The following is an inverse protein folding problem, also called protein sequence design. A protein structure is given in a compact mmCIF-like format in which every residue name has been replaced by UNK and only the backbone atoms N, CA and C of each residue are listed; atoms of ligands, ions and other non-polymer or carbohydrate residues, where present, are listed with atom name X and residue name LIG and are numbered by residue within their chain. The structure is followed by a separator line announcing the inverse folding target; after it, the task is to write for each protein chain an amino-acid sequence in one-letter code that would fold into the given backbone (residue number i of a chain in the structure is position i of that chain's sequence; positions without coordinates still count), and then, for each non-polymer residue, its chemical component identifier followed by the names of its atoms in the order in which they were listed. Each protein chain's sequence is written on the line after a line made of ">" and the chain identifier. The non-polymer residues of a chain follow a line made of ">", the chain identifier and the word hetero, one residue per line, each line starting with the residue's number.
data_IF_853881908013
#
_entry.id   IF_853881908013
#
_cell.length_a   1.000
_cell.length_b   1.000
_cell.length_c   1.000
_cell.angle_alpha   90.00
_cell.angle_beta   90.00
_cell.angle_gamma   90.00
#
_symmetry.space_group_name_H-M   'P 1'
#
loop_
_entity.id
_entity.type
_entity.pdbx_description
1 polymer ?
#
# COMPACT_ATOMS: atom_id res chain seq x y z
N UNK A 1 19.16 16.23 6.61
CA UNK A 1 18.43 15.34 5.11
C UNK A 1 20.13 14.70 4.21
N UNK A 2 20.50 16.13 3.59
CA UNK A 2 22.19 15.44 3.01
C UNK A 2 22.56 14.11 3.22
N UNK A 3 22.78 14.10 4.98
CA UNK A 3 23.42 12.56 5.14
C UNK A 3 23.05 11.41 5.20
N UNK A 4 22.11 11.46 5.25
CA UNK A 4 21.33 10.24 4.89
C UNK A 4 21.41 9.56 3.80
N UNK A 5 21.20 9.88 3.03
CA UNK A 5 21.60 9.46 1.17
C UNK A 5 22.71 9.46 1.21
N UNK A 6 23.82 10.26 1.55
CA UNK A 6 25.49 9.96 1.14
C UNK A 6 26.14 8.83 1.79
N UNK A 7 25.55 7.73 2.83
CA UNK A 7 25.92 6.65 2.85
C UNK A 7 25.06 5.69 2.62
N UNK A 8 24.06 5.70 1.74
CA UNK A 8 23.20 4.87 0.75
C UNK A 8 24.16 4.83 -0.31
N UNK A 9 25.19 3.78 -0.40
CA UNK A 9 25.79 3.11 -1.98
C UNK A 9 24.17 2.43 -2.09
N UNK A 10 23.78 3.24 -3.48
CA UNK A 10 22.62 2.16 -3.81
C UNK A 10 23.02 2.25 -5.54
N UNK A 11 23.74 0.89 -5.33
CA UNK A 11 24.04 0.14 -6.46
C UNK A 11 22.91 -0.99 -6.78
N UNK A 12 22.39 -0.68 -8.14
CA UNK A 12 21.73 -2.12 -8.43
C UNK A 12 20.75 -1.40 -9.39
N UNK A 13 20.26 -2.02 -10.72
CA UNK A 13 18.92 -1.99 -11.83
C UNK A 13 18.03 -2.79 -10.60
N UNK A 14 16.69 -1.97 -10.72
CA UNK A 14 15.94 -2.49 -10.25
C UNK A 14 15.33 -3.07 -11.46
N UNK A 15 15.01 -4.38 -11.51
CA UNK A 15 14.67 -5.03 -12.62
C UNK A 15 13.12 -4.94 -12.98
N UNK A 16 13.41 -4.78 -14.18
CA UNK A 16 11.55 -4.56 -14.76
C UNK A 16 10.88 -5.95 -14.24
N UNK A 17 10.00 -5.35 -13.20
CA UNK A 17 9.05 -5.98 -12.43
C UNK A 17 7.37 -5.09 -12.73
N UNK A 18 6.71 -6.16 -11.90
CA UNK A 18 5.46 -5.40 -11.61
C UNK A 18 5.72 -4.69 -9.76
N UNK A 19 4.92 -3.75 -9.62
CA UNK A 19 4.63 -3.16 -8.10
C UNK A 19 3.00 -4.08 -7.74
N UNK A 20 2.96 -4.52 -7.03
CA UNK A 20 1.51 -5.65 -6.64
C UNK A 20 1.40 -4.90 -5.18
N UNK A 21 2.34 -5.68 -4.02
CA UNK A 21 1.71 -6.12 -2.95
C UNK A 21 3.26 -4.98 -2.55
N UNK A 22 3.28 -4.68 -0.98
CA UNK A 22 4.22 -4.17 -0.11
C UNK A 22 4.57 -5.76 0.72
N UNK A 23 4.25 -6.95 0.55
CA UNK A 23 4.60 -7.89 1.12
C UNK A 23 5.78 -8.65 0.31
N UNK A 24 5.87 -8.13 -0.89
CA UNK A 24 6.94 -8.40 -2.30
C UNK A 24 8.12 -7.23 -2.19
N UNK A 25 8.14 -6.63 -1.63
CA UNK A 25 8.92 -5.10 -1.48
C UNK A 25 9.92 -5.46 -0.61
N UNK A 26 11.32 -5.09 -0.88
CA UNK A 26 12.08 -5.31 0.05
C UNK A 26 12.43 -3.89 0.89
N UNK A 27 13.55 -3.86 1.64
CA UNK A 27 13.59 -2.44 2.38
C UNK A 27 14.56 -1.46 1.39
N UNK A 28 15.89 -2.37 -0.12
CA UNK A 28 16.24 -1.74 -1.26
C UNK A 28 15.09 -1.41 -1.61
N UNK A 29 14.62 -2.00 -2.22
CA UNK A 29 13.69 -1.48 -3.32
C UNK A 29 12.76 -0.32 -2.99
N UNK A 30 12.59 -0.80 -1.63
CA UNK A 30 11.28 0.73 -1.46
C UNK A 30 12.27 1.53 -1.25
N UNK A 31 13.74 2.23 -0.60
CA UNK A 31 14.38 3.41 -0.47
C UNK A 31 14.77 3.69 -1.92
N UNK A 32 15.08 2.77 -3.21
CA UNK A 32 15.34 2.86 -4.33
C UNK A 32 14.45 3.56 -5.21
N UNK A 33 13.28 3.43 -4.48
CA UNK A 33 11.97 3.82 -5.28
C UNK A 33 11.97 5.48 -4.85
N UNK A 34 12.02 5.71 -3.29
CA UNK A 34 11.68 6.89 -2.44
C UNK A 34 13.21 7.62 -3.41
N UNK A 35 14.41 7.07 -2.82
CA UNK A 35 15.17 7.81 -3.41
C UNK A 35 15.08 8.63 -4.61
N UNK A 36 14.71 7.84 -5.96
CA UNK A 36 14.09 8.27 -6.93
C UNK A 36 13.66 8.70 -7.26
N UNK A 37 11.99 9.32 -6.58
CA UNK A 37 11.11 10.11 -6.68
C UNK A 37 11.52 11.34 -6.14
N UNK A 38 12.74 11.32 -4.85
CA UNK A 38 13.38 12.85 -4.58
C UNK A 38 14.04 13.31 -6.03
N UNK A 39 15.13 12.41 -6.38
CA UNK A 39 16.04 12.93 -7.95
C UNK A 39 15.09 13.46 -8.99
N UNK A 40 13.73 12.57 -9.57
CA UNK A 40 12.91 13.41 -9.99
C UNK A 40 12.50 14.91 -9.85
N UNK A 41 12.14 14.82 -8.75
CA UNK A 41 11.46 16.35 -7.85
C UNK A 41 12.45 17.17 -8.42
N UNK A 42 14.09 17.11 -7.92
CA UNK A 42 14.96 18.01 -8.67
C UNK A 42 15.36 18.28 -9.76
N UNK A 43 15.25 17.30 -10.69
CA UNK A 43 14.91 17.33 -12.23
C UNK A 43 14.15 18.45 -12.78
N UNK A 44 14.58 19.43 -13.85
CA UNK A 44 13.69 20.76 -14.45
C UNK A 44 12.36 19.54 -15.79
N UNK A 45 11.38 20.64 -15.40
CA UNK A 45 10.22 19.78 -15.85
C UNK A 45 10.00 19.36 -17.72
N UNK A 46 10.86 20.21 -18.49
CA UNK A 46 11.70 20.07 -19.68
C UNK A 46 12.59 18.31 -19.57
N UNK A 47 13.27 18.57 -18.89
CA UNK A 47 14.06 16.92 -18.59
C UNK A 47 13.12 15.85 -18.30
N UNK A 48 12.13 16.04 -17.28
CA UNK A 48 10.99 15.15 -16.92
C UNK A 48 10.58 14.62 -18.07
N UNK A 49 9.91 15.22 -18.74
CA UNK A 49 9.02 15.11 -20.29
C UNK A 49 9.62 13.82 -21.40
N UNK A 50 10.66 13.85 -21.25
CA UNK A 50 11.76 12.88 -21.83
C UNK A 50 11.79 11.65 -21.40
N UNK A 51 11.57 11.37 -19.95
CA UNK A 51 11.60 10.07 -18.73
C UNK A 51 10.34 8.72 -20.03
N UNK A 52 9.20 9.40 -20.40
CA UNK A 52 8.46 8.07 -21.02
C UNK A 52 7.81 8.62 -21.96
N UNK A 53 8.57 9.11 -23.17
CA UNK A 53 7.92 10.24 -23.82
C UNK A 53 7.72 8.71 -24.78
N UNK A 54 6.64 8.93 -25.63
CA UNK A 54 6.06 7.82 -26.45
C UNK A 54 5.64 6.67 -25.69
N UNK A 55 5.95 6.28 -24.79
CA UNK A 55 5.11 5.73 -23.84
C UNK A 55 3.84 5.64 -23.47
N UNK A 56 2.55 4.80 -23.68
CA UNK A 56 1.20 4.67 -23.10
C UNK A 56 1.51 4.00 -22.02
N UNK A 57 0.58 4.70 -21.05
CA UNK A 57 0.29 4.77 -19.82
C UNK A 57 -1.33 3.95 -19.49
N UNK A 58 -2.02 2.45 -19.52
CA UNK A 58 -3.23 2.42 -19.37
C UNK A 58 -3.56 2.44 -17.62
N UNK A 59 -4.63 3.24 -17.43
CA UNK A 59 -5.23 3.42 -15.84
C UNK A 59 -6.79 2.82 -16.12
N UNK A 60 -6.92 1.24 -15.45
CA UNK A 60 -7.63 0.91 -15.48
C UNK A 60 -8.36 0.87 -13.91
N UNK A 61 -9.61 1.85 -13.90
CA UNK A 61 -9.77 2.14 -12.83
C UNK A 61 -11.62 1.72 -12.68
N UNK A 62 -11.60 0.32 -12.44
CA UNK A 62 -12.92 -0.74 -11.99
C UNK A 62 -13.60 0.04 -11.10
N UNK A 63 -13.21 0.84 -9.76
CA UNK A 63 -14.35 1.53 -8.97
C UNK A 63 -13.76 2.83 -8.77
N UNK A 64 -14.58 3.70 -8.34
CA UNK A 64 -14.22 5.26 -8.33
C UNK A 64 -12.71 5.73 -7.34
N UNK A 65 -12.10 6.31 -7.92
CA UNK A 65 -10.72 6.83 -6.97
C UNK A 65 -10.76 8.08 -7.84
N UNK A 66 -11.03 9.58 -7.41
CA UNK A 66 -10.72 10.19 -8.54
C UNK A 66 -9.15 11.00 -7.58
N UNK A 67 -8.87 11.01 -6.74
CA UNK A 67 -7.46 11.32 -6.94
C UNK A 67 -6.20 10.40 -7.05
N UNK A 68 -6.43 9.15 -7.03
CA UNK A 68 -5.42 8.26 -7.13
C UNK A 68 -5.59 8.33 -8.57
N UNK A 69 -6.51 8.05 -9.76
CA UNK A 69 -6.61 8.33 -10.73
C UNK A 69 -5.95 9.28 -11.08
N UNK A 70 -6.59 10.76 -10.81
CA UNK A 70 -5.79 12.09 -11.49
C UNK A 70 -4.44 11.94 -11.31
N UNK A 71 -3.89 11.59 -9.94
CA UNK A 71 -2.31 11.61 -9.80
C UNK A 71 -1.42 10.81 -10.37
N UNK A 72 -2.04 9.38 -10.46
CA UNK A 72 -1.06 8.59 -11.87
C UNK A 72 -0.96 9.33 -12.99
N UNK A 73 -2.16 9.94 -13.70
CA UNK A 73 -2.38 10.29 -15.22
C UNK A 73 -1.81 11.51 -15.08
N UNK A 74 -1.32 12.54 -13.86
CA UNK A 74 -0.49 13.66 -13.92
C UNK A 74 0.89 13.31 -13.91
N UNK A 75 0.96 12.20 -13.04
CA UNK A 75 2.60 12.06 -12.79
C UNK A 75 2.99 11.41 -14.15
N UNK A 76 2.16 10.23 -15.19
CA UNK A 76 2.64 9.77 -16.37
C UNK A 76 3.10 11.58 -17.46
N UNK A 77 1.64 12.01 -17.46
CA UNK A 77 1.65 13.18 -18.38
C UNK A 77 3.02 14.05 -17.96
N UNK A 78 3.97 14.36 -16.76
CA UNK A 78 4.46 15.06 -16.37
C UNK A 78 5.99 14.37 -17.11
N UNK A 79 5.88 12.94 -16.75
CA UNK A 79 7.06 12.38 -17.49
C UNK A 79 7.41 12.19 -19.07
N UNK A 80 5.87 12.59 -20.20
CA UNK A 80 6.00 12.78 -21.51
C UNK A 80 5.35 11.32 -21.60
N UNK A 81 4.50 10.69 -20.60
CA UNK A 81 3.50 9.80 -21.44
C UNK A 81 2.21 9.74 -21.76
N UNK A 82 1.79 9.26 -22.94
CA UNK A 82 0.26 9.22 -23.17
C UNK A 82 -0.32 8.67 -22.33
N UNK A 83 -1.53 9.27 -21.79
CA UNK A 83 -2.59 7.99 -21.35
C UNK A 83 -3.98 7.24 -22.07
N UNK A 84 -4.23 5.93 -21.57
CA UNK A 84 -5.02 5.20 -21.85
C UNK A 84 -5.98 5.16 -20.88
N UNK A 85 -7.00 5.54 -20.74
CA UNK A 85 -7.69 5.55 -19.21
C UNK A 85 -8.75 5.09 -20.17
N UNK A 86 -9.23 3.85 -19.20
CA UNK A 86 -10.98 3.18 -18.86
C UNK A 86 -11.63 4.13 -18.79
N UNK A 87 -12.65 3.84 -19.83
CA UNK A 87 -13.99 4.82 -19.33
C UNK A 87 -14.54 4.38 -17.73
N UNK A 88 -15.76 5.09 -17.87
CA UNK A 88 -16.34 4.53 -16.36
C UNK A 88 -17.35 2.76 -16.77
N UNK A 89 -17.23 2.08 -15.99
CA UNK A 89 -17.69 1.01 -15.90
C UNK A 89 -18.48 0.43 -16.60
N UNK A 90 -19.79 1.54 -16.62
CA UNK A 90 -21.10 1.60 -17.44
C UNK A 90 -20.78 1.81 -18.34
N UNK A 91 -19.95 2.16 -19.10
CA UNK A 91 -19.32 2.72 -20.78
C UNK A 91 -19.02 1.80 -21.32
N UNK A 92 -18.09 0.67 -20.82
CA UNK A 92 -17.68 -0.10 -20.91
C UNK A 92 -17.98 -1.86 -21.66
N UNK A 93 -17.28 -2.15 -22.27
CA UNK A 93 -17.38 -3.66 -22.24
C UNK A 93 -17.49 -4.34 -20.84
N UNK A 94 -17.08 -3.81 -20.23
CA UNK A 94 -17.29 -5.01 -18.66
C UNK A 94 -19.00 -5.08 -18.37
N UNK A 95 -19.75 -3.83 -18.79
CA UNK A 95 -21.05 -3.98 -18.98
C UNK A 95 -21.57 -5.11 -19.61
N UNK A 96 -21.47 -5.21 -20.60
CA UNK A 96 -21.96 -6.41 -21.86
C UNK A 96 -21.29 -7.78 -21.52
N UNK A 97 -20.31 -7.91 -19.33
CA UNK A 97 -19.96 -9.60 -19.58
C UNK A 97 -18.25 -9.56 -19.74
N UNK A 98 -17.93 -8.57 -20.36
CA UNK A 98 -16.65 -9.06 -20.60
C UNK A 98 -15.75 -9.48 -19.48
N UNK A 99 -14.74 -10.45 -19.37
CA UNK A 99 -14.22 -11.06 -18.15
C UNK A 99 -13.00 -9.67 -17.79
N UNK A 100 -12.78 -9.65 -16.67
CA UNK A 100 -11.45 -8.79 -15.96
C UNK A 100 -10.25 -9.24 -17.11
N UNK A 101 -10.45 -10.75 -17.31
CA UNK A 101 -8.91 -11.33 -17.84
C UNK A 101 -8.89 -10.93 -19.29
N UNK A 102 -9.70 -11.18 -20.14
CA UNK A 102 -10.09 -10.40 -21.20
C UNK A 102 -9.48 -9.02 -21.52
N UNK A 103 -10.51 -8.05 -20.38
CA UNK A 103 -10.03 -6.83 -20.54
C UNK A 103 -8.72 -6.97 -20.22
N UNK A 104 -7.82 -7.26 -19.83
CA UNK A 104 -6.36 -6.90 -19.56
C UNK A 104 -5.66 -7.50 -20.46
N UNK A 105 -6.17 -8.49 -21.25
CA UNK A 105 -5.36 -9.14 -22.67
C UNK A 105 -5.51 -8.36 -24.02
N UNK A 106 -6.84 -7.49 -23.92
CA UNK A 106 -6.56 -6.24 -24.57
C UNK A 106 -6.05 -5.11 -24.83
N UNK A 107 -5.77 -4.52 -23.30
CA UNK A 107 -5.29 -3.59 -23.40
C UNK A 107 -3.47 -3.82 -22.76
N UNK A 108 -3.18 -4.71 -23.00
CA UNK A 108 -1.78 -5.32 -23.09
C UNK A 108 -1.32 -4.49 -24.49
N UNK A 109 -2.55 -5.07 -25.24
CA UNK A 109 -2.08 -4.83 -26.45
C UNK A 109 -1.55 -3.18 -27.01
N UNK A 110 -2.04 -2.44 -26.37
CA UNK A 110 -2.74 -1.01 -25.97
C UNK A 110 -1.49 -0.28 -25.70
N UNK A 111 -1.06 -0.82 -24.49
CA UNK A 111 0.03 -0.30 -23.67
C UNK A 111 1.12 -0.73 -23.12
N UNK A 112 1.76 0.39 -22.52
CA UNK A 112 3.39 -0.37 -22.56
C UNK A 112 3.67 -0.86 -20.86
N UNK A 113 2.40 -0.21 -20.01
CA UNK A 113 2.47 -0.41 -18.45
C UNK A 113 1.02 -0.35 -18.02
N UNK A 114 0.39 -0.88 -17.43
CA UNK A 114 -1.01 -1.14 -16.88
C UNK A 114 -1.10 -1.11 -15.25
N UNK A 115 -1.90 0.54 -14.88
CA UNK A 115 -1.88 0.90 -13.71
C UNK A 115 -4.00 0.14 -13.42
N UNK A 116 -3.32 -0.95 -12.45
CA UNK A 116 -4.97 -1.30 -12.13
C UNK A 116 -5.17 -0.91 -11.14
N UNK A 117 -6.77 -0.35 -10.59
CA UNK A 117 -7.67 -0.74 -9.48
C UNK A 117 -8.76 -0.85 -9.64
N UNK A 118 -8.86 -2.08 -8.43
CA UNK A 118 -10.03 -2.92 -8.87
C UNK A 118 -11.15 -3.21 -7.12
N UNK A 119 -12.36 -3.28 -7.57
CA UNK A 119 -13.14 -3.89 -5.62
C UNK A 119 -12.76 -4.92 -5.37
N UNK A 120 -12.47 -6.05 -6.65
CA UNK A 120 -12.10 -7.53 -5.80
C UNK A 120 -10.34 -7.62 -5.23
N UNK A 121 -10.14 -8.11 -4.28
CA UNK A 121 -8.96 -8.33 -3.85
C UNK A 121 -7.97 -9.28 -4.82
N UNK A 122 -6.87 -8.96 -4.69
CA UNK A 122 -5.94 -9.91 -5.39
C UNK A 122 -6.01 -9.45 -7.33
N UNK A 123 -6.70 -8.65 -7.63
CA UNK A 123 -6.87 -8.24 -9.27
C UNK A 123 -5.82 -7.96 -9.65
N UNK A 124 -5.23 -6.91 -8.82
CA UNK A 124 -4.23 -6.64 -9.52
C UNK A 124 -2.68 -7.83 -9.83
N UNK A 125 -3.09 -8.71 -8.66
CA UNK A 125 -1.99 -9.44 -8.81
C UNK A 125 -2.26 -10.66 -9.98
N UNK A 126 -3.56 -10.79 -10.49
CA UNK A 126 -4.17 -11.66 -11.44
C UNK A 126 -3.57 -10.57 -13.04
N UNK A 127 -3.72 -9.67 -12.75
CA UNK A 127 -3.52 -8.55 -13.73
C UNK A 127 -1.81 -8.94 -14.02
N UNK A 128 -1.27 -8.94 -13.30
CA UNK A 128 -0.10 -9.17 -13.47
C UNK A 128 0.88 -10.72 -13.85
N UNK A 129 0.05 -11.44 -13.79
CA UNK A 129 0.11 -13.02 -13.88
C UNK A 129 -0.33 -13.39 -15.40
N UNK A 130 -1.43 -12.15 -16.19
CA UNK A 130 -2.03 -12.68 -17.10
C UNK A 130 -1.18 -11.41 -18.13
N UNK A 131 -0.49 -10.66 -18.03
CA UNK A 131 0.04 -9.33 -18.93
C UNK A 131 1.47 -9.63 -18.80
N UNK A 132 2.16 -9.73 -20.28
CA UNK A 132 3.39 -9.47 -20.81
C UNK A 132 3.57 -8.13 -20.52
N UNK A 133 3.07 -7.30 -19.94
CA UNK A 133 3.31 -5.85 -19.82
C UNK A 133 3.42 -5.32 -17.91
N UNK A 134 4.20 -4.78 -17.28
CA UNK A 134 4.44 -4.42 -16.34
C UNK A 134 3.01 -3.93 -15.83
N UNK A 135 2.53 -4.18 -14.33
CA UNK A 135 1.59 -3.78 -13.91
C UNK A 135 1.55 -3.34 -12.19
N UNK A 136 0.99 -1.97 -12.15
CA UNK A 136 1.25 -1.19 -10.92
C UNK A 136 -0.41 -1.35 -10.40
N UNK A 137 0.00 -1.79 -8.60
CA UNK A 137 -1.37 -1.92 -8.09
C UNK A 137 -1.97 -0.37 -7.60
N UNK A 138 -2.99 0.18 -8.35
CA UNK A 138 -3.68 1.50 -7.82
C UNK A 138 -4.48 1.39 -6.67
N UNK A 139 -4.58 0.18 -6.01
CA UNK A 139 -5.50 -0.60 -5.27
C UNK A 139 -6.34 -1.37 -4.99
N UNK A 140 -6.39 -2.91 -4.26
CA UNK A 140 -7.29 -3.74 -4.98
C UNK A 140 -8.04 -4.05 -3.92
N UNK A 141 -9.37 -3.71 -3.94
CA UNK A 141 -10.25 -4.38 -2.32
C UNK A 141 -10.32 -4.03 -1.49
N UNK A 142 -9.81 -4.51 -0.48
CA UNK A 142 -9.47 -4.41 1.13
C UNK A 142 -7.64 -4.89 1.31
N UNK A 143 -7.49 -5.08 0.30
CA UNK A 143 -5.74 -6.46 0.27
C UNK A 143 -4.64 -4.95 0.67
N UNK A 144 -4.35 -4.41 -0.81
CA UNK A 144 -2.76 -3.37 -0.85
C UNK A 144 -3.22 -2.37 -1.76
N UNK A 145 -2.76 -1.45 -1.15
CA UNK A 145 -2.75 -0.23 -2.13
C UNK A 145 -1.18 0.55 -2.19
N UNK A 146 -0.05 -0.10 -2.79
CA UNK A 146 1.35 0.12 -2.85
C UNK A 146 1.75 1.36 -3.17
N UNK A 147 1.07 2.24 -3.78
CA UNK A 147 1.61 4.02 -3.98
C UNK A 147 1.09 4.79 -3.28
N UNK A 148 0.23 3.97 -2.00
CA UNK A 148 -0.32 4.76 -1.19
C UNK A 148 0.58 4.62 0.50
N UNK A 149 1.23 3.73 0.39
CA UNK A 149 2.09 3.05 1.41
C UNK A 149 3.51 4.03 0.83
N UNK A 150 4.11 3.51 -0.41
CA UNK A 150 5.10 4.22 -0.59
C UNK A 150 5.12 5.64 -0.44
N UNK A 151 4.00 6.66 -0.86
CA UNK A 151 3.93 7.93 -0.53
C UNK A 151 3.60 8.24 1.01
N UNK A 152 3.30 7.32 2.23
CA UNK A 152 3.36 7.77 2.77
C UNK A 152 4.85 7.69 3.80
N UNK A 153 5.52 6.79 3.13
CA UNK A 153 7.29 6.61 3.29
C UNK A 153 7.75 7.97 2.78
N UNK A 154 7.35 8.52 1.67
CA UNK A 154 8.27 9.07 1.25
C UNK A 154 8.26 10.60 2.08
N UNK A 155 6.74 10.57 2.28
CA UNK A 155 6.84 11.80 2.72
C UNK A 155 7.36 11.54 4.53
N UNK A 156 7.34 10.62 5.40
CA UNK A 156 7.71 10.35 6.20
C UNK A 156 9.24 10.55 6.16
N UNK A 157 10.11 10.07 5.09
CA UNK A 157 11.21 10.24 5.20
C UNK A 157 11.60 11.57 4.39
N UNK A 158 10.82 12.59 4.10
CA UNK A 158 10.97 14.06 3.88
C UNK A 158 10.96 14.97 4.80
N UNK A 159 10.18 14.73 6.17
CA UNK A 159 9.56 15.80 7.18
C UNK A 159 10.71 15.18 8.27
N UNK A 160 10.98 13.94 8.06
CA UNK A 160 11.70 13.56 9.46
C UNK A 160 13.25 13.31 9.41
N UNK A 161 13.00 12.96 8.16
CA UNK A 161 14.69 12.72 7.28
C UNK A 161 15.48 11.10 7.90
N UNK A 162 14.12 10.68 7.87
CA UNK A 162 14.82 8.64 8.70
C UNK A 162 13.07 8.54 8.89
N UNK A 163 13.38 6.89 8.01
CA UNK A 163 12.18 6.21 8.53
C UNK A 163 12.50 5.09 9.93
N UNK A 164 13.76 5.02 10.34
CA UNK A 164 13.95 4.27 11.44
C UNK A 164 13.60 5.10 12.85
N UNK A 165 13.68 4.40 13.75
CA UNK A 165 13.20 4.62 15.20
C UNK A 165 12.23 5.37 15.73
N UNK A 166 11.14 5.74 14.90
CA UNK A 166 10.34 6.03 14.99
C UNK A 166 9.11 5.64 15.54
N UNK A 167 8.55 6.69 16.28
CA UNK A 167 7.03 6.52 16.94
C UNK A 167 5.77 6.88 16.30
N UNK A 168 4.98 5.87 16.22
CA UNK A 168 4.01 6.22 15.40
C UNK A 168 2.58 5.73 15.61
N UNK A 169 1.83 6.59 15.95
CA UNK A 169 0.20 6.02 15.95
C UNK A 169 -0.57 6.35 14.96
N UNK A 170 -1.12 4.77 14.94
CA UNK A 170 -2.45 4.54 13.61
C UNK A 170 -4.05 4.44 14.52
N UNK A 171 -4.47 5.90 14.12
CA UNK A 171 -5.72 6.35 15.02
C UNK A 171 -7.20 6.10 13.93
N UNK A 172 -7.90 5.27 14.14
CA UNK A 172 -9.21 5.23 13.51
C UNK A 172 -9.43 4.00 13.29
N UNK A 173 -9.98 3.62 12.15
CA UNK A 173 -10.44 2.19 11.82
C UNK A 173 -9.10 1.22 11.38
N UNK A 174 -8.71 0.49 12.19
CA UNK A 174 -7.01 -0.23 12.41
C UNK A 174 -7.91 -1.33 11.75
N UNK A 175 -9.23 -1.88 11.77
CA UNK A 175 -9.74 -3.54 11.49
C UNK A 175 -9.89 -3.81 9.95
N UNK A 176 -10.67 -2.93 9.12
CA UNK A 176 -10.60 -2.35 7.70
C UNK A 176 -9.54 -1.64 6.88
N UNK A 177 -8.65 -0.58 7.57
CA UNK A 177 -8.07 0.53 7.07
C UNK A 177 -6.87 -0.75 6.49
N UNK A 178 -6.85 -1.08 5.13
CA UNK A 178 -5.61 -1.28 4.16
C UNK A 178 -4.56 -0.20 4.37
N UNK A 179 -4.66 0.72 4.48
CA UNK A 179 -3.41 1.54 4.27
C UNK A 179 -2.71 1.63 5.43
N UNK A 180 -3.25 1.49 7.00
CA UNK A 180 -2.56 1.20 7.94
C UNK A 180 -1.89 0.06 8.20
N UNK A 181 -2.54 -1.29 7.43
CA UNK A 181 -1.54 -3.03 7.46
C UNK A 181 -0.77 -2.76 6.58
N UNK A 182 -0.42 -1.76 5.59
CA UNK A 182 0.72 -1.73 4.09
C UNK A 182 1.78 -0.98 5.28
N UNK A 183 1.53 0.15 5.76
CA UNK A 183 1.78 0.95 6.60
C UNK A 183 3.30 0.50 6.99
N UNK A 184 2.08 -0.20 8.36
CA UNK A 184 2.63 -0.74 9.71
C UNK A 184 3.38 -2.09 9.21
N UNK A 185 2.99 -2.63 7.99
CA UNK A 185 4.20 -4.00 7.56
C UNK A 185 5.00 -3.11 6.59
N UNK A 186 5.01 -2.06 6.05
CA UNK A 186 6.27 -1.45 5.30
C UNK A 186 7.35 -0.97 6.43
N UNK A 187 7.40 -0.40 7.55
CA UNK A 187 7.69 0.01 8.67
C UNK A 187 8.36 -0.67 9.58
N UNK A 188 8.08 -2.01 9.14
CA UNK A 188 8.84 -3.14 10.01
C UNK A 188 9.96 -3.49 9.70
N UNK A 189 10.49 -2.57 7.99
CA UNK A 189 11.43 -3.29 7.27
C UNK A 189 12.72 -1.82 8.32
N UNK A 190 11.84 -0.95 8.95
CA UNK A 190 13.03 0.21 9.18
C UNK A 190 12.76 0.31 10.85
N UNK A 191 12.66 -0.75 11.49
CA UNK A 191 12.83 -0.66 13.01
C UNK A 191 12.24 0.02 13.78
N UNK A 192 10.78 0.81 13.55
CA UNK A 192 10.38 1.89 14.55
C UNK A 192 10.62 1.30 16.15
N UNK A 193 10.20 2.50 16.97
CA UNK A 193 10.93 2.59 18.08
C UNK A 193 10.06 1.49 19.04
N UNK A 194 8.23 2.20 18.43
CA UNK A 194 6.78 1.50 18.96
C UNK A 194 5.82 2.25 17.67
N UNK A 195 4.85 1.57 17.58
CA UNK A 195 3.86 1.79 16.89
C UNK A 195 2.50 1.37 18.60
N UNK A 196 1.68 2.70 18.55
CA UNK A 196 0.86 2.60 19.51
C UNK A 196 -0.48 2.51 18.03
N UNK A 197 -1.35 1.74 18.90
CA UNK A 197 -3.09 1.22 17.72
C UNK A 197 -3.38 1.75 18.62
N UNK A 198 -4.74 3.02 18.14
CA UNK A 198 -5.43 3.89 18.88
C UNK A 198 -7.39 3.85 17.87
N UNK A 199 -7.19 2.29 19.03
CA UNK A 199 -8.97 2.24 18.09
C UNK A 199 -9.91 1.94 19.08
N UNK A 200 -11.71 1.84 19.04
CA UNK A 200 -12.45 0.82 20.01
C UNK A 200 -11.63 -0.30 19.69
N UNK A 201 -12.23 -1.51 20.70
CA UNK A 201 -12.03 -2.42 20.60
C UNK A 201 -12.65 -3.30 19.40
N UNK A 202 -13.45 -2.84 18.88
CA UNK A 202 -14.33 -3.26 17.52
C UNK A 202 -13.67 -2.78 16.13
N UNK A 203 -12.54 -2.21 16.08
CA UNK A 203 -12.39 -1.81 15.38
C UNK A 203 -10.75 -1.68 15.13
N UNK A 204 -10.20 -2.05 16.52
CA UNK A 204 -8.57 -2.54 16.97
C UNK A 204 -7.93 -3.50 15.52
N UNK A 205 -6.50 -3.21 15.39
CA UNK A 205 -5.64 -4.08 14.87
C UNK A 205 -6.47 -5.76 14.60
N UNK A 206 -5.98 -6.45 13.43
CA UNK A 206 -6.22 -7.88 13.16
C UNK A 206 -5.54 -8.42 13.94
N UNK A 207 -5.72 -9.30 14.81
CA UNK A 207 -4.56 -10.50 15.46
C UNK A 207 -3.44 -10.96 14.56
N UNK A 208 -3.86 -11.19 13.25
CA UNK A 208 -2.58 -11.63 12.56
C UNK A 208 -1.97 -11.18 12.20
N UNK A 209 -2.19 -9.38 12.71
CA UNK A 209 -1.01 -8.21 11.84
C UNK A 209 -0.21 -8.14 13.33
N UNK A 210 -0.73 -8.29 14.31
CA UNK A 210 -0.02 -8.29 15.54
C UNK A 210 0.63 -9.25 15.60
N UNK A 211 0.56 -10.53 15.20
CA UNK A 211 1.33 -11.39 15.46
C UNK A 211 2.34 -11.68 14.60
N UNK A 212 2.24 -10.89 13.12
CA UNK A 212 3.18 -10.64 12.34
C UNK A 212 4.25 -9.61 12.80
N UNK A 213 4.04 -8.37 13.49
CA UNK A 213 4.24 -7.66 14.21
C UNK A 213 5.42 -7.90 15.14
N UNK A 214 4.91 -8.69 16.28
CA UNK A 214 5.86 -9.75 17.27
C UNK A 214 6.80 -10.31 16.75
N UNK A 215 6.43 -11.04 15.70
CA UNK A 215 7.57 -12.09 15.02
C UNK A 215 8.64 -11.30 14.58
N UNK A 216 8.24 -10.22 13.88
CA UNK A 216 9.45 -9.01 13.12
C UNK A 216 10.29 -8.51 14.81
N UNK A 217 9.81 -8.41 15.91
CA UNK A 217 10.57 -7.82 16.95
C UNK A 217 9.47 -6.51 17.25
N UNK A 218 8.45 -6.34 16.47
CA UNK A 218 8.36 -4.75 16.86
C UNK A 218 7.30 -4.68 17.88
N UNK A 219 7.89 -3.58 18.51
CA UNK A 219 7.34 -3.05 19.96
C UNK A 219 5.82 -2.06 19.53
N UNK A 220 4.72 -2.82 20.13
CA UNK A 220 3.40 -2.10 19.83
C UNK A 220 2.71 -1.83 21.12
N UNK A 221 1.91 -0.97 21.15
CA UNK A 221 0.91 -0.28 22.58
C UNK A 221 -0.32 -0.64 21.98
N UNK A 222 -1.40 -0.59 22.32
CA UNK A 222 -2.76 -0.62 22.28
C UNK A 222 -3.68 0.22 23.00
N UNK A 223 -4.48 1.03 22.30
CA UNK A 223 -4.92 2.01 23.53
C UNK A 223 -6.27 2.58 22.68
N UNK A 224 -6.95 3.34 23.50
CA UNK A 224 -8.78 3.59 22.67
C UNK A 224 -8.22 5.11 23.04
N UNK A 225 -7.15 6.13 23.32
CA UNK A 225 -7.70 7.29 23.67
C UNK A 225 -6.29 7.50 22.70
N UNK A 226 -5.92 8.45 21.96
CA UNK A 226 -4.76 9.27 21.00
C UNK A 226 -4.42 9.81 22.03
N UNK A 227 -4.54 10.65 23.14
CA UNK A 227 -3.98 11.77 23.79
C UNK A 227 -3.33 10.52 24.63
N UNK A 228 -3.23 9.21 24.91
CA UNK A 228 -2.02 8.44 26.15
C UNK A 228 -0.93 8.64 25.48
N UNK A 229 -0.50 8.94 24.03
CA UNK A 229 0.17 8.93 23.02
C UNK A 229 0.86 9.84 22.75
N UNK A 230 -0.25 11.30 22.44
CA UNK A 230 0.38 12.33 21.38
C UNK A 230 1.76 13.34 22.02
N UNK A 231 2.22 13.28 23.22
CA UNK A 231 3.27 13.49 23.95
C UNK A 231 4.70 12.91 23.27
N UNK A 232 4.34 11.77 22.85
CA UNK A 232 5.01 10.96 22.64
C UNK A 232 5.74 10.53 21.02
N UNK A 233 4.77 10.51 20.15
CA UNK A 233 4.72 10.31 19.05
C UNK A 233 5.33 11.26 18.35
N UNK A 234 6.29 10.83 17.02
CA UNK A 234 6.45 11.42 16.20
C UNK A 234 5.73 11.35 14.72
N UNK A 235 5.07 11.11 14.47
CA UNK A 235 3.87 10.52 13.36
C UNK A 235 2.37 10.43 14.06
N UNK A 236 1.36 10.96 13.69
CA UNK A 236 0.10 11.08 14.00
C UNK A 236 -0.68 10.34 12.94
N UNK A 237 -0.91 9.41 12.50
CA UNK A 237 -1.47 8.94 11.24
C UNK A 237 -3.00 8.58 11.30
N UNK A 238 -3.35 9.41 10.95
CA UNK A 238 -5.29 9.72 11.13
C UNK A 238 -6.30 8.70 9.98
N UNK A 239 -6.96 8.04 10.25
CA UNK A 239 -7.96 7.13 9.30
C UNK A 239 -9.16 7.43 9.77
N UNK A 240 -9.71 7.19 8.73
CA UNK A 240 -11.56 7.64 8.45
C UNK A 240 -12.16 6.25 8.87
N UNK A 241 -13.07 6.53 10.20
CA UNK A 241 -14.10 5.09 10.00
C UNK A 241 -14.78 4.88 8.44
N UNK A 242 -15.07 4.18 8.11
CA UNK A 242 -15.47 3.50 6.68
C UNK A 242 -17.10 2.72 6.81
N UNK A 243 -18.02 3.90 6.99
CA UNK A 243 -19.16 3.36 7.16
C UNK A 243 -19.47 2.02 5.69
N UNK A 244 -18.84 2.34 5.04
CA UNK A 244 -19.16 1.50 3.58
C UNK A 244 -18.48 -0.10 4.02
N UNK A 245 -17.91 -0.24 5.11
CA UNK A 245 -17.12 -1.37 5.68
C UNK A 245 -17.93 -2.02 6.38
N UNK A 246 -19.19 -1.50 7.68
CA UNK A 246 -19.54 -1.73 8.48
C UNK A 246 -20.94 -2.87 7.99
N UNK A 247 -21.04 -4.22 8.14
CA UNK A 247 -22.15 -5.19 7.90
C UNK A 247 -23.64 -4.42 8.44
N UNK A 248 -23.26 -3.82 9.70
CA UNK A 248 -24.64 -3.07 10.09
C UNK A 248 -24.46 -1.32 10.66
N UNK A 249 -25.27 -1.07 10.23
CA UNK A 249 -25.12 0.62 10.02
C UNK A 249 -25.30 0.95 11.56
N UNK A 250 -25.75 0.44 12.42
CA UNK A 250 -25.80 0.75 13.67
C UNK A 250 -24.21 0.55 14.86
N UNK A 251 -23.22 -0.39 14.15
CA UNK A 251 -22.22 -0.67 14.78
C UNK A 251 -21.50 0.74 14.23
N UNK A 252 -21.60 0.84 13.10
CA UNK A 252 -21.11 2.32 12.43
C UNK A 252 -21.33 3.79 13.28
N UNK A 253 -22.75 3.77 13.72
CA UNK A 253 -23.34 4.93 14.94
C UNK A 253 -22.42 4.98 16.23
N UNK A 254 -22.20 3.37 16.47
CA UNK A 254 -21.60 3.46 18.20
C UNK A 254 -20.21 4.45 17.68
N UNK A 255 -19.34 4.34 16.61
CA UNK A 255 -17.87 4.55 16.71
C UNK A 255 -17.50 5.86 15.85
N UNK A 256 -19.20 6.24 14.93
CA UNK A 256 -19.05 7.55 14.53
C UNK A 256 -18.18 8.40 15.28
N UNK A 257 -17.72 9.39 14.92
CA UNK A 257 -17.11 10.48 15.54
C UNK A 257 -16.77 10.31 17.08
N UNK A 258 -15.74 9.30 17.28
CA UNK A 258 -15.21 8.90 18.31
C UNK A 258 -13.54 9.69 18.49
N UNK A 259 -13.26 9.56 17.37
CA UNK A 259 -12.00 10.34 16.80
C UNK A 259 -12.09 11.38 16.05
N UNK A 260 -11.94 12.85 16.74
CA UNK A 260 -11.69 13.76 15.86
C UNK A 260 -10.59 14.78 16.84
N UNK A 261 -9.61 15.26 15.82
CA UNK A 261 -8.63 15.96 15.91
C UNK A 261 -9.19 17.61 15.41
N UNK A 262 -8.50 18.45 16.72
CA UNK A 262 -8.59 20.42 16.26
C UNK A 262 -7.22 20.82 16.58
N UNK A 263 -7.15 21.79 16.49
CA UNK A 263 -5.98 23.22 16.98
C UNK A 263 -6.20 22.65 18.66
N UNK A 264 -7.61 22.70 19.29
CA UNK A 264 -7.23 22.75 20.23
C UNK A 264 -6.79 21.57 21.10
N UNK A 265 -6.93 20.17 20.57
CA UNK A 265 -6.44 19.20 21.17
C UNK A 265 -5.34 18.29 20.62
N UNK A 266 -5.01 19.65 19.56
CA UNK A 266 -3.31 18.99 19.50
C UNK A 266 -2.27 19.72 19.82
N UNK A 267 -2.16 21.39 18.79
CA UNK A 267 -1.60 22.31 19.28
C UNK A 267 -0.92 22.14 21.03
N UNK A 268 0.57 22.49 20.87
CA UNK A 268 0.87 22.76 22.80
C UNK A 268 0.76 21.09 23.41
N UNK A 269 0.34 19.91 22.93
CA UNK A 269 -0.29 18.77 23.73
C UNK A 269 0.79 17.89 23.11
N UNK A 270 1.60 18.14 21.38
CA UNK A 270 2.15 16.97 21.21
C UNK A 270 3.57 17.66 21.23
N UNK A 271 4.60 16.62 20.51
CA UNK A 271 6.07 17.12 19.99
C UNK A 271 6.22 18.66 18.94
N UNK A 272 7.14 19.16 18.93
CA UNK A 272 6.84 20.38 18.12
C UNK A 272 7.05 19.69 16.92
N UNK A 273 7.27 18.96 16.65
CA UNK A 273 7.93 18.21 15.29
C UNK A 273 7.42 17.26 14.81
N UNK A 274 6.06 16.81 15.82
CA UNK A 274 5.11 15.95 15.22
C UNK A 274 4.58 16.36 13.94
N UNK A 275 4.50 14.76 13.18
CA UNK A 275 3.50 15.26 11.81
C UNK A 275 2.11 14.66 11.68
N UNK A 276 0.72 14.98 11.03
CA UNK A 276 -0.24 14.58 11.15
C UNK A 276 -0.61 14.07 9.57
N UNK A 277 -0.29 12.76 9.30
CA UNK A 277 -1.15 12.37 8.15
C UNK A 277 -2.46 11.67 7.73
N UNK A 278 -1.95 11.99 6.69
CA UNK A 278 -4.16 11.08 7.05
C UNK A 278 -4.24 10.37 4.90
N UNK A 279 -4.49 9.54 4.43
CA UNK A 279 -5.20 8.93 3.40
C UNK A 279 -5.73 9.61 2.73
N UNK A 280 -6.75 10.31 3.26
CA UNK A 280 -7.98 11.06 2.66
C UNK A 280 -8.85 10.26 1.62
N UNK A 281 -10.18 10.78 1.71
CA UNK A 281 -11.01 11.80 1.97
C UNK A 281 -11.12 11.99 3.37
N UNK A 282 -10.99 12.99 3.81
CA UNK A 282 -11.70 13.27 5.33
C UNK A 282 -12.71 13.91 5.13
N UNK A 283 -13.35 13.40 6.32
CA UNK A 283 -15.18 14.13 6.54
C UNK A 283 -15.04 14.46 7.25
N UNK A 284 -15.03 13.98 9.37
CA UNK A 284 -15.27 14.86 10.29
C UNK A 284 -14.38 14.67 11.74
N UNK A 285 -13.24 13.48 10.80
CA UNK A 285 -12.86 13.31 11.99
C UNK A 285 -11.06 14.22 11.97
N UNK A 286 -10.87 15.29 10.89
CA UNK A 286 -9.99 15.93 10.99
C UNK A 286 -10.88 17.55 10.45
N UNK A 287 -10.80 18.22 11.85
CA UNK A 287 -11.56 19.69 11.85
C UNK A 287 -10.58 21.04 10.57
N UNK A 288 -10.94 21.48 10.30
CA UNK A 288 -10.04 22.33 8.87
C UNK A 288 -9.70 23.53 9.87
N UNK A 289 -9.68 23.75 11.00
CA UNK A 289 -8.69 24.57 11.77
C UNK A 289 -7.47 24.10 12.14
N UNK A 290 -7.16 22.72 11.63
CA UNK A 290 -5.70 21.86 11.95
C UNK A 290 -4.86 22.47 10.69
N UNK A 291 -5.76 22.93 9.07
CA UNK A 291 -5.16 22.92 8.23
C UNK A 291 -3.91 23.91 8.31
N UNK A 292 -4.04 24.89 8.77
CA UNK A 292 -3.22 26.41 9.02
C UNK A 292 -1.86 25.72 9.84
N UNK A 293 -1.62 24.57 10.00
CA UNK A 293 -0.45 24.53 11.22
C UNK A 293 0.34 23.68 10.75
N UNK A 294 1.44 23.97 11.58
CA UNK A 294 2.60 23.06 10.78
C UNK A 294 2.77 21.67 10.69
N UNK A 295 1.87 20.50 11.72
CA UNK A 295 1.41 19.75 11.64
C UNK A 295 1.04 19.19 10.63
N UNK A 296 -0.26 19.70 9.73
CA UNK A 296 -1.03 19.18 8.93
C UNK A 296 -0.16 19.05 7.80
N UNK A 297 0.25 17.83 7.41
CA UNK A 297 1.03 17.35 6.46
C UNK A 297 0.30 16.54 5.24
N UNK A 298 -1.30 16.05 5.83
CA UNK A 298 -1.94 15.06 4.52
C UNK A 298 -2.41 15.91 3.36
N UNK A 299 -2.42 16.87 2.95
CA UNK A 299 -2.55 17.96 1.62
C UNK A 299 -1.10 17.70 0.71
N UNK A 300 0.52 17.76 1.72
CA UNK A 300 1.64 17.55 1.47
C UNK A 300 1.63 16.05 1.04
N UNK A 301 1.64 15.04 1.65
CA UNK A 301 1.35 13.71 1.56
C UNK A 301 0.26 13.90 0.26
N UNK A 302 -0.33 13.83 -0.06
CA UNK A 302 -1.14 13.53 -1.08
C UNK A 302 -0.67 13.99 -2.54
N UNK A 303 0.21 15.43 -2.77
CA UNK A 303 1.23 15.49 -3.47
C UNK A 303 1.95 15.05 -3.65
N UNK A 304 2.34 14.38 -2.81
CA UNK A 304 4.26 13.78 -2.88
C UNK A 304 4.10 12.22 -3.58
N UNK A 305 2.38 12.10 -3.77
CA UNK A 305 1.49 10.71 -4.33
C UNK A 305 2.86 10.96 -6.23
N UNK A 306 3.06 12.49 -6.56
CA UNK A 306 3.06 12.09 -8.22
C UNK A 306 4.14 11.97 -8.23
N UNK A 307 5.27 12.81 -7.39
CA UNK A 307 6.99 12.02 -7.65
C UNK A 307 7.11 10.36 -7.43
N UNK A 308 5.79 10.43 -6.14
CA UNK A 308 6.15 8.34 -6.08
C UNK A 308 5.54 7.72 -7.14
N UNK A 309 4.54 7.87 -8.42
CA UNK A 309 4.06 7.30 -9.04
C UNK A 309 4.51 7.41 -9.87
N UNK A 310 5.52 8.47 -10.59
CA UNK A 310 6.53 8.49 -11.54
C UNK A 310 7.85 7.72 -11.49
N UNK A 311 8.55 7.41 -10.09
CA UNK A 311 9.70 6.85 -10.31
C UNK A 311 9.18 5.36 -10.04
N UNK A 312 7.75 5.16 -9.78
CA UNK A 312 7.15 3.76 -9.71
C UNK A 312 7.17 3.46 -11.03
N UNK A 313 6.57 4.21 -12.12
CA UNK A 313 6.32 3.97 -13.29
C UNK A 313 7.40 4.16 -14.23
N UNK A 314 8.78 4.38 -13.76
CA UNK A 314 10.23 4.96 -14.38
C UNK A 314 10.93 3.35 -14.11
N UNK A 315 10.75 2.89 -12.59
CA UNK A 315 11.01 1.90 -12.36
C UNK A 315 10.83 0.21 -12.56
N UNK A 316 9.25 0.55 -12.98
CA UNK A 316 8.67 -1.14 -13.30
C UNK A 316 9.30 -1.50 -15.32
N UNK A 317 9.39 0.07 -16.04
CA UNK A 317 9.37 0.51 -17.07
C UNK A 317 11.11 0.07 -17.62
N UNK A 318 12.12 -0.08 -16.41
CA UNK A 318 13.53 -0.02 -16.51
C UNK A 318 13.85 1.18 -16.94
N UNK A 319 13.13 2.33 -16.60
CA UNK A 319 14.14 3.99 -17.10
C UNK A 319 14.23 5.02 -15.98
N UNK A 320 14.84 4.17 -14.87
CA UNK A 320 15.44 4.96 -13.64
C UNK A 320 17.19 4.36 -13.87
N UNK A 321 17.59 3.99 -15.19
CA UNK A 321 19.47 3.47 -15.76
C UNK A 321 19.75 5.17 -15.16
N UNK A 322 19.77 6.11 -15.25
CA UNK A 322 20.15 7.30 -15.72
C UNK A 322 20.25 7.77 -14.33
N UNK A 323 19.65 7.15 -13.34
CA UNK A 323 19.67 8.00 -12.14
C UNK A 323 20.46 6.95 -11.00
N UNK A 324 21.01 5.91 -11.09
CA UNK A 324 21.72 4.43 -10.77
C UNK A 324 22.55 4.17 -11.46
N UNK A 325 24.22 4.45 -10.78
CA UNK A 325 25.26 3.57 -11.53
C UNK A 325 25.11 1.95 -11.47
N UNK A 326 25.19 1.55 -13.00
CA UNK A 326 24.89 0.17 -13.13
C UNK A 326 26.16 -0.69 -12.22
N UNK A 327 25.32 -2.12 -12.20
CA UNK A 327 25.98 -3.28 -11.51
C UNK A 327 24.83 -3.47 -10.29
N UNK A 328 24.18 -4.57 -10.52
CA UNK A 328 23.33 -5.41 -10.00
C UNK A 328 21.88 -5.86 -10.67
N UNK A 329 21.64 -7.30 -11.25
CA UNK A 329 20.71 -7.99 -11.59
C UNK A 329 19.68 -8.64 -10.36
N UNK A 330 18.95 -7.78 -10.51
CA UNK A 330 17.74 -8.64 -9.51
C UNK A 330 17.18 -10.01 -10.34
N UNK A 331 17.49 -11.09 -9.81
CA UNK A 331 16.80 -12.45 -10.06
C UNK A 331 15.63 -12.57 -9.44
N UNK A 332 13.86 -12.22 -9.79
CA UNK A 332 12.77 -12.42 -8.67
C UNK A 332 12.77 -13.79 -9.25
N UNK A 333 13.24 -15.04 -9.18
CA UNK A 333 12.98 -16.18 -9.38
C UNK A 333 12.83 -17.19 -7.98
N UNK A 334 11.65 -17.30 -7.20
CA UNK A 334 11.54 -18.14 -6.10
C UNK A 334 10.42 -18.97 -6.90
N UNK A 335 10.97 -20.08 -6.58
CA UNK A 335 10.41 -21.14 -7.13
C UNK A 335 9.77 -21.68 -6.26
N UNK A 336 8.62 -21.53 -5.99
CA UNK A 336 7.35 -21.25 -5.16
C UNK A 336 6.66 -22.48 -5.53
N UNK A 337 6.01 -23.54 -4.35
CA UNK A 337 5.38 -24.69 -4.91
C UNK A 337 3.77 -23.69 -4.09
N UNK A 338 3.35 -23.89 -5.12
CA UNK A 338 1.98 -23.83 -4.55
C UNK A 338 0.77 -25.07 -4.51
N UNK A 339 -0.40 -24.96 -3.97
CA UNK A 339 -1.35 -25.77 -3.72
C UNK A 339 -2.21 -25.53 -4.70
N UNK A 340 -3.06 -26.46 -5.15
CA UNK A 340 -3.64 -26.44 -6.01
C UNK A 340 -5.22 -26.81 -5.58
N UNK A 341 -6.29 -26.85 -6.21
CA UNK A 341 -7.39 -27.52 -5.91
C UNK A 341 -8.38 -26.85 -4.48
N UNK A 342 -7.99 -26.20 -4.24
CA UNK A 342 -8.92 -25.17 -2.85
C UNK A 342 -9.42 -23.73 -3.11
N UNK A 343 -10.11 -23.35 -2.73
CA UNK A 343 -11.01 -22.80 -3.22
C UNK A 343 -11.05 -21.79 -1.82
N UNK A 344 -10.70 -20.03 -2.12
CA UNK A 344 -10.53 -18.91 -1.07
C UNK A 344 -11.52 -18.76 -0.87
N UNK A 345 -12.08 -18.77 0.75
CA UNK A 345 -12.81 -18.34 1.58
C UNK A 345 -13.13 -16.88 1.58
N UNK A 346 -11.95 -15.94 1.08
CA UNK A 346 -12.28 -14.91 1.03
C UNK A 346 -13.46 -14.67 -0.40
N UNK A 347 -14.63 -14.11 0.15
CA UNK A 347 -15.50 -13.81 -0.70
C UNK A 347 -15.27 -12.74 -1.91
N UNK A 348 -14.45 -12.03 -1.91
CA UNK A 348 -13.91 -10.63 -2.47
C UNK A 348 -12.65 -11.30 -3.04
N UNK A 349 -12.42 -12.43 -2.97
CA UNK A 349 -11.21 -12.27 -4.06
C UNK A 349 -11.62 -12.85 -5.26
N UNK A 350 -10.91 -12.25 -6.04
CA UNK A 350 -10.45 -12.23 -7.64
C UNK A 350 -10.57 -13.88 -8.17
N UNK A 351 -10.30 -14.82 -7.49
CA UNK A 351 -9.92 -16.35 -7.60
C UNK A 351 -11.73 -16.77 -7.32
N UNK A 352 -12.59 -16.40 -7.12
CA UNK A 352 -13.87 -16.65 -6.86
C UNK A 352 -14.49 -15.70 -7.92
N UNK A 353 -14.30 -14.99 -8.80
CA UNK A 353 -14.90 -14.37 -9.34
C UNK A 353 -14.54 -14.24 -11.45
N UNK A 354 -13.43 -14.40 -11.12
CA UNK A 354 -12.30 -15.07 -12.58
C UNK A 354 -12.45 -16.65 -12.47
N UNK A 355 -12.40 -17.10 -13.82
CA UNK A 355 -12.62 -18.96 -14.20
C UNK A 355 -10.72 -18.73 -14.29
N UNK A 356 -10.18 -18.84 -13.25
CA UNK A 356 -8.80 -19.54 -12.86
C UNK A 356 -8.67 -20.09 -11.92
N UNK A 357 -7.27 -20.94 -12.27
CA UNK A 357 -6.83 -21.58 -11.25
C UNK A 357 -6.42 -20.70 -9.71
N UNK A 358 -6.95 -21.71 -8.54
CA UNK A 358 -6.73 -20.77 -7.20
C UNK A 358 -5.39 -21.50 -6.75
N UNK A 359 -4.01 -20.81 -5.90
CA UNK A 359 -3.45 -20.96 -5.90
C UNK A 359 -3.18 -20.44 -4.13
N UNK A 360 -2.77 -21.70 -3.46
CA UNK A 360 -1.74 -21.21 -2.25
C UNK A 360 -0.54 -21.56 -1.96
N UNK A 361 0.06 -20.92 -0.91
CA UNK A 361 1.11 -21.00 -0.26
C UNK A 361 1.10 -21.40 0.92
N UNK A 362 1.89 -22.84 0.98
CA UNK A 362 1.89 -23.22 2.71
C UNK A 362 2.56 -22.37 3.24
N UNK A 363 2.36 -21.41 4.27
CA UNK A 363 2.95 -21.03 5.58
C UNK A 363 4.09 -21.95 6.07
N UNK A 364 5.46 -21.97 6.48
CA UNK A 364 5.99 -22.99 7.21
C UNK A 364 5.98 -22.19 8.23
N UNK A 365 5.94 -22.83 9.45
CA UNK A 365 6.47 -21.90 10.78
C UNK A 365 7.75 -22.46 10.87
N UNK A 366 8.52 -21.58 11.56
CA UNK A 366 10.10 -21.83 12.20
C UNK A 366 9.89 -22.96 13.02
N UNK A 367 11.10 -24.02 13.01
CA UNK A 367 10.95 -24.89 14.16
C UNK A 367 11.36 -24.83 15.43
N UNK A 368 11.74 -23.00 15.46
CA UNK A 368 12.83 -22.57 16.75
C UNK A 368 11.95 -22.75 18.45
N UNK A 369 11.03 -22.65 18.04
CA UNK A 369 9.89 -22.55 19.41
C UNK A 369 8.85 -23.72 19.70
N UNK A 370 9.30 -25.12 19.95
CA UNK A 370 9.11 -25.94 20.20
C UNK A 370 8.79 -25.79 21.86
N UNK A 371 8.15 -25.33 22.84
CA UNK A 371 7.30 -25.71 23.62
C UNK A 371 6.39 -26.64 23.79
N UNK A 372 7.19 -27.83 24.64
CA UNK A 372 6.19 -29.26 24.35
C UNK A 372 5.05 -29.32 25.07
N UNK A 373 4.37 -28.53 24.50
CA UNK A 373 2.51 -29.03 25.03
C UNK A 373 2.05 -29.45 23.52
N UNK A 374 1.65 -31.07 23.47
CA UNK A 374 0.65 -31.59 22.14
C UNK A 374 -0.37 -31.00 22.13
N UNK A 375 -0.46 -29.80 20.88
CA UNK A 375 -1.45 -29.42 20.86
C UNK A 375 -1.17 -29.53 19.15
N UNK A 376 -1.85 -30.31 18.63
CA UNK A 376 -1.87 -30.47 16.87
C UNK A 376 -1.93 -29.03 16.63
N UNK A 377 -0.93 -28.61 15.86
CA UNK A 377 -0.68 -27.26 15.38
C UNK A 377 -1.39 -27.69 14.45
N UNK A 378 -2.10 -26.59 13.63
CA UNK A 378 -2.82 -26.41 12.25
C UNK A 378 -2.27 -25.87 11.26
N UNK A 379 -1.92 -26.39 10.06
CA UNK A 379 -1.30 -25.98 8.81
C UNK A 379 -2.12 -24.45 8.70
N UNK A 380 -1.28 -23.90 8.37
CA UNK A 380 -1.67 -22.09 7.74
C UNK A 380 -1.44 -22.38 6.17
N UNK A 381 -2.08 -21.68 5.77
CA UNK A 381 -1.94 -21.75 3.74
C UNK A 381 -2.27 -20.01 3.37
N UNK A 382 -1.95 -19.47 2.80
CA UNK A 382 -1.74 -18.02 1.97
C UNK A 382 -2.27 -18.11 0.46
N UNK A 383 -3.76 -17.43 0.14
CA UNK A 383 -4.26 -17.51 -0.81
C UNK A 383 -3.11 -16.56 -1.84
N UNK A 384 -2.52 -16.99 -3.10
CA UNK A 384 -1.54 -16.23 -3.66
C UNK A 384 -2.00 -14.96 -3.91
N UNK A 385 -3.47 -14.74 -4.48
CA UNK A 385 -3.99 -14.08 -4.95
C UNK A 385 -4.34 -12.48 -3.73
N UNK A 386 -5.35 -12.68 -3.31
CA UNK A 386 -5.69 -11.89 -2.18
C UNK A 386 -4.61 -11.71 -0.83
N UNK A 387 -4.21 -12.60 -0.45
CA UNK A 387 -2.79 -12.68 0.54
C UNK A 387 -3.65 -12.94 1.77
N UNK A 388 -4.96 -13.58 1.70
CA UNK A 388 -5.62 -14.22 3.15
C UNK A 388 -5.05 -15.38 3.56
N UNK A 389 -4.90 -15.47 4.76
CA UNK A 389 -3.87 -16.35 5.96
C UNK A 389 -5.53 -17.68 5.78
N UNK A 390 -5.46 -18.61 6.13
CA UNK A 390 -6.52 -19.44 6.42
C UNK A 390 -5.76 -20.54 7.00
N UNK A 391 -6.78 -21.34 7.69
CA UNK A 391 -6.14 -22.49 8.83
C UNK A 391 -6.55 -23.78 7.97
N UNK A 392 -5.85 -25.04 7.83
CA UNK A 392 -6.48 -26.04 7.62
C UNK A 392 -7.44 -26.82 7.31
N UNK A 393 -8.37 -26.40 8.74
CA UNK A 393 -9.45 -26.78 8.65
C UNK A 393 -10.60 -26.14 7.73
N UNK A 394 -9.99 -25.13 7.54
CA UNK A 394 -11.16 -23.71 6.82
C UNK A 394 -11.31 -24.17 5.69
N UNK A 395 -9.98 -24.91 5.07
CA UNK A 395 -10.33 -24.83 3.44
C UNK A 395 -11.35 -25.77 3.27
N UNK A 396 -11.93 -25.36 1.80
CA UNK A 396 -12.86 -26.09 0.98
C UNK A 396 -12.58 -27.01 -0.01
N UNK A 397 -12.31 -27.68 -0.54
CA UNK A 397 -11.79 -28.44 -1.99
C UNK A 397 -13.04 -28.10 -2.81
N UNK A 398 -12.49 -27.27 -4.18
CA UNK A 398 -13.19 -27.54 -5.17
C UNK A 398 -13.36 -28.99 -5.60
#
# INVERSE_FOLDING_TARGET
>A
MRKLFENIQLRGEIAVGNIISMNDMKKKEILDILELARKIEDCSEEKKLKFLHGKIIATLFFEPSTRTKMSFESAAMRLGANILSLPPVEQSSVQKGESFTDTIKMVESYSDLIVVRHPLDGAAKLASEISKKPVINAGDGSNQHPSQTLLDLYTILDEKGTLENLKIAFVGDLKYGRTVHSLAKALTHFNPSVMYFVAPQSLQMPEYLLEDLKKNGIKYEILEDFRDCLDKIDIFYMTRIQKERFPDIKDYEKVKGIYVINRENIVGKCKEDMIILHPLPRVDEIETDLDDTKYALYFKQAKNGIPVRQSMMMTVLGKNKEFFDQDTEYKNSQNINYIKNMKCNNSKCISNHENIEVKFIHIKEDSENLNKNNLKKKSKYKCFYCEKVILEDEIKIQ
#
